data_IF_366772383091
#
_entry.id   IF_366772383091
#
_cell.length_a   1.000
_cell.length_b   1.000
_cell.length_c   1.000
_cell.angle_alpha   90.00
_cell.angle_beta   90.00
_cell.angle_gamma   90.00
#
_symmetry.space_group_name_H-M   'P 1'
#
loop_
_entity.id
_entity.type
_entity.pdbx_description
1 polymer ?
#
# COMPACT_ATOMS: atom_id res chain seq x y z
N UNK A 1 9.62 7.70 24.31
CA UNK A 1 8.66 7.71 23.70
C UNK A 1 8.91 8.12 22.09
N UNK A 2 8.78 6.88 21.21
CA UNK A 2 9.54 7.54 19.83
C UNK A 2 9.02 8.55 19.45
N UNK A 3 9.41 9.38 18.56
CA UNK A 3 8.50 10.61 17.97
C UNK A 3 7.63 9.64 17.09
N UNK A 4 6.54 11.03 16.57
CA UNK A 4 5.50 11.14 16.25
C UNK A 4 6.20 10.40 14.44
N UNK A 5 7.21 10.60 14.09
CA UNK A 5 7.90 10.14 13.40
C UNK A 5 8.40 8.88 12.92
N UNK A 6 9.02 8.52 13.92
CA UNK A 6 9.94 7.06 14.15
C UNK A 6 8.15 6.00 14.01
N UNK A 7 6.89 6.62 15.15
CA UNK A 7 5.60 5.53 14.82
C UNK A 7 5.07 5.99 13.65
N UNK A 8 5.20 6.68 12.83
CA UNK A 8 4.93 6.53 11.78
C UNK A 8 5.37 5.61 10.69
N UNK A 9 6.79 5.83 10.61
CA UNK A 9 7.85 4.64 9.91
C UNK A 9 7.19 3.26 10.27
N UNK A 10 7.60 2.84 11.51
CA UNK A 10 7.11 1.62 11.76
C UNK A 10 5.88 1.07 11.39
N UNK A 11 4.86 2.18 11.51
CA UNK A 11 3.45 1.59 10.73
C UNK A 11 3.67 1.17 9.75
N UNK A 12 4.21 2.39 8.54
CA UNK A 12 3.80 2.02 7.50
C UNK A 12 5.78 0.76 6.90
N UNK A 13 6.48 0.25 7.99
CA UNK A 13 7.52 -0.86 7.61
C UNK A 13 6.69 -2.27 7.74
N UNK A 14 5.63 -2.26 8.85
CA UNK A 14 4.46 -3.18 9.13
C UNK A 14 3.76 -3.21 7.70
N UNK A 15 3.45 -2.60 7.08
CA UNK A 15 2.20 -2.85 5.82
C UNK A 15 3.27 -3.14 4.94
N UNK A 16 4.78 -2.61 4.58
CA UNK A 16 5.93 -3.35 3.67
C UNK A 16 5.90 -4.86 3.98
N UNK A 17 6.10 -4.95 5.28
CA UNK A 17 6.14 -6.68 5.49
C UNK A 17 5.43 -7.95 4.92
N UNK A 18 4.13 -7.09 5.10
CA UNK A 18 3.04 -7.92 4.04
C UNK A 18 3.12 -7.95 2.59
N UNK A 19 3.84 -7.02 2.17
CA UNK A 19 3.32 -7.51 0.58
C UNK A 19 4.28 -8.96 0.02
N UNK A 20 5.26 -8.80 0.56
CA UNK A 20 6.33 -10.37 0.04
C UNK A 20 4.86 -11.53 0.28
N UNK A 21 4.52 -12.00 1.59
CA UNK A 21 3.22 -12.57 1.86
C UNK A 21 1.83 -12.94 0.67
N UNK A 22 1.42 -11.18 0.96
CA UNK A 22 0.50 -11.09 -0.42
C UNK A 22 0.80 -10.99 -1.72
N UNK A 23 2.05 -11.31 -2.21
CA UNK A 23 2.92 -11.99 -3.29
C UNK A 23 2.70 -13.21 -3.61
N UNK A 24 3.00 -14.10 -2.43
CA UNK A 24 3.28 -15.53 -2.73
C UNK A 24 2.02 -16.51 -2.55
N UNK A 25 1.22 -15.71 -2.38
CA UNK A 25 0.13 -16.70 -1.97
C UNK A 25 -1.14 -17.27 -3.25
N UNK A 26 -1.27 -16.48 -4.92
CA UNK A 26 -2.19 -16.17 -5.03
C UNK A 26 -3.40 -15.49 -4.37
N UNK A 27 -3.99 -15.28 -5.34
CA UNK A 27 -5.29 -14.18 -5.08
C UNK A 27 -6.24 -13.99 -4.23
N UNK A 28 -6.42 -14.13 -3.04
CA UNK A 28 -6.98 -14.05 -2.13
C UNK A 28 -7.35 -12.56 -2.05
N UNK A 29 -7.77 -11.93 -2.72
CA UNK A 29 -8.59 -10.39 -3.12
C UNK A 29 -9.01 -9.69 -1.92
N UNK A 30 -9.29 -10.47 -0.84
CA UNK A 30 -9.97 -10.39 0.29
C UNK A 30 -8.71 -9.65 1.12
N UNK A 31 -7.38 -10.33 1.28
CA UNK A 31 -5.99 -10.22 2.14
C UNK A 31 -5.84 -8.57 1.74
N UNK A 32 -5.30 -8.88 -0.08
CA UNK A 32 -5.17 -7.30 -0.98
C UNK A 32 -6.76 -6.23 -0.75
N UNK A 33 -7.51 -6.67 -0.17
CA UNK A 33 -8.22 -5.54 -0.04
C UNK A 33 -7.88 -4.89 1.16
N UNK A 34 -8.03 -5.92 2.30
CA UNK A 34 -7.72 -5.54 3.63
C UNK A 34 -6.13 -4.69 3.99
N UNK A 35 -4.97 -5.53 3.35
CA UNK A 35 -4.14 -4.26 3.00
C UNK A 35 -4.26 -3.56 2.69
N UNK A 36 -4.48 -3.21 1.34
CA UNK A 36 -5.14 -1.75 0.95
C UNK A 36 -5.87 -0.98 2.03
N UNK A 37 -6.99 -1.40 2.71
CA UNK A 37 -7.84 -0.45 3.79
C UNK A 37 -7.03 0.21 4.46
N UNK A 38 -6.22 -1.03 5.41
CA UNK A 38 -5.62 -0.70 6.63
C UNK A 38 -4.44 0.27 6.08
N UNK A 39 -3.53 -0.06 4.92
CA UNK A 39 -2.59 1.28 4.34
C UNK A 39 -3.11 2.34 3.98
N UNK A 40 -4.15 2.94 3.24
CA UNK A 40 -4.91 4.23 3.10
C UNK A 40 -5.38 4.62 4.41
N UNK A 41 -5.92 4.11 5.15
CA UNK A 41 -6.22 4.41 6.62
C UNK A 41 -5.14 4.94 6.76
N UNK A 42 -3.47 4.01 7.79
CA UNK A 42 -2.14 4.44 7.66
C UNK A 42 -2.07 6.37 7.49
N UNK A 43 -2.00 6.38 5.78
CA UNK A 43 -1.43 7.11 5.28
C UNK A 43 -2.49 8.53 5.92
N UNK A 44 -3.60 8.28 5.64
CA UNK A 44 -4.79 9.16 5.82
C UNK A 44 -4.44 9.69 7.03
N UNK A 45 -4.33 9.14 7.96
CA UNK A 45 -3.97 8.99 9.68
C UNK A 45 -2.78 9.88 9.86
N UNK A 46 -1.36 9.91 8.74
CA UNK A 46 -0.18 10.21 8.82
C UNK A 46 -0.19 11.76 8.25
N UNK A 47 -0.80 11.74 7.04
CA UNK A 47 -0.90 12.74 5.99
C UNK A 47 -1.67 14.10 6.05
N UNK A 48 -3.18 12.40 6.10
CA UNK A 48 -4.05 13.69 6.28
C UNK A 48 -5.24 12.85 4.67
N UNK A 49 -6.33 13.10 5.02
CA UNK A 49 -7.12 12.50 3.80
C UNK A 49 -7.23 12.87 2.47
N UNK A 50 -7.21 14.30 2.60
CA UNK A 50 -6.53 14.95 0.93
C UNK A 50 -5.12 15.44 0.57
N UNK A 51 -4.16 14.28 1.35
CA UNK A 51 -2.87 13.89 1.27
C UNK A 51 -2.87 13.88 0.18
N UNK A 52 -1.27 14.09 -1.11
CA UNK A 52 -0.57 13.56 -2.27
C UNK A 52 -0.37 11.79 -2.16
N UNK A 53 -0.06 12.00 -0.93
CA UNK A 53 0.39 10.75 0.27
C UNK A 53 -0.80 9.67 -0.26
N UNK A 54 -1.92 9.64 0.35
CA UNK A 54 -3.09 9.19 0.65
C UNK A 54 -3.70 8.86 -1.01
N UNK A 55 -3.79 9.85 -1.21
CA UNK A 55 -4.63 9.63 -2.70
C UNK A 55 -3.54 8.87 -3.93
N UNK A 56 -2.31 8.89 -4.09
CA UNK A 56 -1.26 8.68 -4.40
C UNK A 56 -0.99 7.21 -4.97
N UNK A 57 -1.09 6.41 -3.28
CA UNK A 57 -2.01 5.19 -3.13
C UNK A 57 -3.09 4.37 -3.51
N UNK A 58 -3.77 5.19 -3.56
CA UNK A 58 -5.18 4.81 -4.21
C UNK A 58 -4.96 4.66 -5.69
N UNK A 59 -4.74 5.79 -6.39
CA UNK A 59 -4.37 6.20 -7.69
C UNK A 59 -3.61 4.35 -8.40
N UNK A 60 -2.59 3.86 -7.18
CA UNK A 60 -1.99 2.53 -8.03
C UNK A 60 -2.56 1.13 -7.79
N UNK A 61 -3.34 1.22 -6.13
CA UNK A 61 -4.13 0.29 -5.92
C UNK A 61 -5.42 -0.37 -6.55
N UNK A 62 -5.95 1.05 -6.55
CA UNK A 62 -7.63 1.21 -6.93
C UNK A 62 -8.58 1.37 -5.48
N UNK A 63 -9.57 2.57 -5.83
CA UNK A 63 -10.20 2.81 -4.91
C UNK A 63 -11.65 1.72 -4.21
N UNK A 64 -12.32 1.27 -5.36
CA UNK A 64 -13.18 0.30 -5.62
C UNK A 64 -13.30 -1.09 -5.73
N UNK A 65 -13.67 -2.29 -5.39
CA UNK A 65 -13.62 -3.58 -5.78
C UNK A 65 -13.41 -3.44 -7.22
N UNK A 66 -14.17 -3.34 -8.27
CA UNK A 66 -14.01 -3.11 -9.50
C UNK A 66 -12.70 -3.01 -10.43
N UNK A 67 -12.16 -1.50 -9.51
CA UNK A 67 -10.93 -1.00 -10.13
C UNK A 67 -9.99 -2.05 -9.09
N UNK A 68 -9.70 -2.28 -8.22
CA UNK A 68 -9.16 -3.20 -7.53
C UNK A 68 -9.29 -4.58 -8.01
N UNK A 69 -9.56 -4.87 -8.78
CA UNK A 69 -9.46 -6.31 -9.40
C UNK A 69 -10.09 -7.22 -9.08
N UNK A 70 -11.25 -7.44 -8.67
CA UNK A 70 -12.43 -8.21 -7.99
C UNK A 70 -12.63 -8.74 -9.38
N UNK A 71 -12.84 -9.84 -9.43
CA UNK A 71 -13.05 -10.63 -10.46
C UNK A 71 -12.20 -10.35 -11.94
N UNK A 72 -11.00 -9.36 -12.03
CA UNK A 72 -9.49 -9.55 -12.40
C UNK A 72 -8.67 -10.54 -12.23
N UNK A 73 -8.22 -11.99 -13.68
CA UNK A 73 -7.53 -12.53 -13.64
C UNK A 73 -6.53 -12.01 -12.66
N UNK A 74 -5.62 -13.45 -11.80
CA UNK A 74 -4.48 -13.49 -12.23
C UNK A 74 -3.95 -12.83 -13.02
N UNK A 75 -3.23 -11.72 -13.49
CA UNK A 75 -3.18 -11.73 -15.07
C UNK A 75 -1.82 -11.03 -14.62
N UNK A 76 -0.63 -12.06 -14.28
CA UNK A 76 0.63 -11.86 -13.84
C UNK A 76 1.44 -10.89 -14.34
N UNK A 77 1.10 -10.60 -16.09
CA UNK A 77 2.42 -9.82 -17.08
C UNK A 77 0.83 -8.86 -17.10
N UNK A 78 0.12 -8.28 -16.86
CA UNK A 78 -0.65 -7.63 -17.20
C UNK A 78 -0.56 -6.62 -15.98
N UNK A 79 -0.07 -5.20 -16.53
CA UNK A 79 -0.14 -3.85 -16.29
C UNK A 79 -1.07 -3.71 -14.75
N UNK A 80 -2.00 -3.95 -14.77
CA UNK A 80 -3.19 -3.72 -13.72
C UNK A 80 -3.42 -5.26 -12.91
N UNK A 81 -2.50 -5.88 -12.89
CA UNK A 81 -2.73 -7.70 -11.68
C UNK A 81 -2.02 -6.81 -10.88
N UNK A 82 -2.52 -7.68 -9.77
CA UNK A 82 -2.33 -7.75 -8.70
C UNK A 82 -0.86 -7.93 -7.89
N UNK A 83 -0.18 -8.55 -8.54
CA UNK A 83 1.41 -8.46 -8.81
C UNK A 83 1.81 -7.23 -9.27
N UNK A 84 1.47 -6.59 -10.51
CA UNK A 84 1.81 -5.50 -10.93
C UNK A 84 1.76 -4.55 -9.42
N UNK A 85 0.70 -4.81 -9.47
CA UNK A 85 0.02 -3.36 -8.50
C UNK A 85 0.99 -3.36 -7.23
N UNK A 86 0.81 -4.95 -6.45
CA UNK A 86 2.02 -5.11 -5.17
C UNK A 86 3.33 -4.39 -5.30
N UNK A 87 3.74 -4.96 -6.68
CA UNK A 87 5.37 -4.10 -6.82
C UNK A 87 5.39 -2.48 -6.97
N UNK A 88 4.25 -1.84 -7.66
CA UNK A 88 4.00 -0.47 -7.47
C UNK A 88 3.80 -0.10 -5.60
N UNK A 89 3.22 -0.43 -5.34
CA UNK A 89 2.54 0.11 -3.83
C UNK A 89 3.83 -0.29 -2.96
N UNK A 90 4.62 -1.43 -3.25
CA UNK A 90 5.84 -1.34 -2.21
C UNK A 90 7.12 -0.50 -2.90
N UNK A 91 7.03 0.16 -3.76
CA UNK A 91 7.90 0.71 -4.11
C UNK A 91 7.38 2.26 -3.42
N UNK A 92 6.01 2.90 -3.85
CA UNK A 92 6.17 4.29 -2.84
C UNK A 92 5.86 4.07 -1.73
N UNK A 93 5.35 2.64 -1.57
CA UNK A 93 5.61 2.93 0.57
C UNK A 93 7.33 3.17 1.24
N UNK A 94 8.30 2.48 -0.20
CA UNK A 94 9.73 2.56 0.65
C UNK A 94 9.94 4.07 0.47
N UNK A 95 9.74 4.69 -0.52
CA UNK A 95 9.81 6.49 -1.01
C UNK A 95 9.31 7.07 0.37
N UNK A 96 8.20 7.17 0.56
CA UNK A 96 7.31 7.79 1.49
C UNK A 96 8.72 7.58 3.03
N UNK A 97 8.63 6.08 3.51
CA UNK A 97 9.33 5.80 4.30
C UNK A 97 10.50 6.59 4.40
N UNK A 98 11.54 6.58 3.43
CA UNK A 98 12.92 6.96 3.24
C UNK A 98 12.53 8.63 3.27
N UNK A 99 11.51 9.27 2.68
CA UNK A 99 11.68 10.49 2.83
C UNK A 99 11.07 10.93 4.06
N UNK A 100 10.25 10.50 5.08
CA UNK A 100 9.94 10.51 6.54
C UNK A 100 11.24 9.96 7.26
N UNK A 101 12.39 9.21 6.89
CA UNK A 101 13.65 9.11 7.43
C UNK A 101 14.88 10.24 7.09
N UNK A 102 14.70 11.09 6.20
CA UNK A 102 15.00 11.66 6.22
C UNK A 102 14.67 13.46 7.02
N UNK A 103 13.52 13.18 7.92
CA UNK A 103 12.65 14.37 8.17
C UNK A 103 13.05 13.87 9.73
N UNK A 104 13.21 12.77 10.14
CA UNK A 104 13.90 12.98 11.86
C UNK A 104 15.05 12.82 11.92
#
# INVERSE_FOLDING_TARGET
>A
MPSTVQQAIQRLRRHLEQVPWLRGRGPVSYHYGQWVDATHHTLVTLFGEESPEARGFLEIVGTGAAERGWGVPLAPDHQWGLRARLDRAEGYLRQLVERLEKQA
#
